data_IF_816676057125
#
_entry.id   IF_816676057125
#
_cell.length_a   1.000
_cell.length_b   1.000
_cell.length_c   1.000
_cell.angle_alpha   90.00
_cell.angle_beta   90.00
_cell.angle_gamma   90.00
#
_symmetry.space_group_name_H-M   'P 1'
#
loop_
_entity.id
_entity.type
_entity.pdbx_description
1 polymer ?
#
# COMPACT_ATOMS: atom_id res chain seq x y z
N UNK A 1 13.80 -4.82 -2.37
CA UNK A 1 13.12 -5.47 -2.03
C UNK A 1 13.08 -6.74 -2.84
N UNK A 2 13.43 -6.95 -4.57
CA UNK A 2 13.59 -8.04 -4.97
C UNK A 2 14.67 -8.67 -4.32
N UNK A 3 15.81 -7.95 -3.99
CA UNK A 3 16.51 -9.06 -3.25
C UNK A 3 15.85 -9.78 -1.73
N UNK A 4 14.79 -9.29 -1.29
CA UNK A 4 14.56 -9.89 -0.44
C UNK A 4 13.38 -10.83 -0.77
N UNK A 5 12.72 -10.86 -1.60
CA UNK A 5 11.74 -11.92 -2.39
C UNK A 5 12.76 -12.97 -3.11
N UNK A 6 13.97 -13.05 -3.05
CA UNK A 6 14.86 -14.26 -3.75
C UNK A 6 15.00 -15.04 -2.71
N UNK A 7 15.09 -14.73 -1.46
CA UNK A 7 15.86 -15.47 -0.06
C UNK A 7 13.99 -16.31 0.25
N UNK A 8 13.09 -15.75 -0.29
CA UNK A 8 12.20 -16.92 0.26
C UNK A 8 12.10 -18.49 -0.35
N UNK A 9 12.10 -19.48 0.22
CA UNK A 9 11.95 -21.11 -0.33
C UNK A 9 10.78 -21.32 -1.05
N UNK A 10 9.63 -20.13 -0.88
CA UNK A 10 8.83 -20.94 -1.93
C UNK A 10 9.09 -21.11 -3.71
N UNK A 11 9.36 -22.44 -4.24
CA UNK A 11 9.83 -22.10 -5.50
C UNK A 11 9.01 -21.49 -6.47
N UNK A 12 7.50 -20.99 -6.45
CA UNK A 12 6.92 -20.25 -7.20
C UNK A 12 6.99 -18.77 -7.06
N UNK A 13 7.91 -18.28 -5.68
CA UNK A 13 8.43 -16.92 -5.43
C UNK A 13 9.17 -16.92 -6.05
N UNK A 14 10.33 -17.54 -6.16
CA UNK A 14 11.59 -17.83 -6.33
C UNK A 14 11.20 -17.42 -8.03
N UNK A 15 10.96 -18.62 -8.50
CA UNK A 15 10.43 -18.54 -10.33
C UNK A 15 10.17 -16.90 -10.58
N UNK A 16 9.44 -16.69 -10.25
CA UNK A 16 8.63 -15.32 -10.57
C UNK A 16 9.79 -14.14 -10.38
N UNK A 17 10.69 -14.07 -8.83
CA UNK A 17 11.98 -13.37 -9.07
C UNK A 17 12.41 -12.96 -9.60
N UNK A 18 13.29 -14.81 -10.31
CA UNK A 18 14.24 -14.88 -11.10
C UNK A 18 13.87 -14.39 -12.93
N UNK A 19 12.64 -14.43 -13.06
CA UNK A 19 12.40 -13.79 -14.08
C UNK A 19 12.09 -12.28 -14.47
N UNK A 20 11.41 -12.13 -12.85
CA UNK A 20 11.50 -10.55 -13.10
C UNK A 20 13.12 -9.88 -12.75
N UNK A 21 14.34 -10.59 -12.49
CA UNK A 21 15.42 -9.69 -12.09
C UNK A 21 16.03 -10.11 -14.31
N UNK A 22 16.08 -11.32 -14.42
CA UNK A 22 16.31 -11.19 -15.87
C UNK A 22 16.31 -10.49 -16.96
N UNK A 23 14.77 -9.85 -16.38
CA UNK A 23 14.42 -8.85 -17.80
C UNK A 23 14.88 -7.43 -17.16
N UNK A 24 15.12 -7.12 -16.13
CA UNK A 24 16.28 -6.27 -15.41
C UNK A 24 17.49 -5.73 -16.51
N UNK A 25 18.19 -6.53 -16.68
CA UNK A 25 19.62 -6.94 -16.96
C UNK A 25 19.95 -7.03 -18.36
N UNK A 26 19.04 -6.58 -19.22
CA UNK A 26 18.77 -6.42 -20.76
C UNK A 26 18.41 -4.86 -20.80
N UNK A 27 18.45 -4.23 -20.47
CA UNK A 27 17.76 -2.61 -20.88
C UNK A 27 18.83 -1.57 -19.81
N UNK A 28 19.01 -0.89 -21.13
CA UNK A 28 20.22 -0.08 -20.66
C UNK A 28 19.35 1.49 -20.07
N UNK A 29 20.22 2.00 -19.33
CA UNK A 29 19.97 3.03 -18.54
C UNK A 29 19.71 4.32 -19.33
N UNK A 30 18.48 4.90 -20.03
CA UNK A 30 18.30 5.89 -19.83
C UNK A 30 16.12 6.20 -20.61
N UNK A 31 15.67 5.73 -19.89
CA UNK A 31 14.37 6.48 -20.39
C UNK A 31 13.26 6.50 -18.85
N UNK A 32 12.89 7.68 -18.57
CA UNK A 32 11.71 7.97 -17.89
C UNK A 32 10.18 7.06 -18.40
N UNK A 33 10.57 6.06 -18.78
CA UNK A 33 9.36 5.37 -19.34
C UNK A 33 8.44 5.06 -18.00
N UNK A 34 7.03 5.73 -18.39
CA UNK A 34 5.71 5.13 -17.60
C UNK A 34 5.58 3.69 -17.49
N UNK A 35 6.56 2.90 -17.08
CA UNK A 35 6.33 1.65 -17.02
C UNK A 35 5.72 1.01 -15.98
N UNK A 36 4.25 0.84 -16.24
CA UNK A 36 3.68 0.63 -15.59
C UNK A 36 4.25 -0.95 -14.85
N UNK A 37 4.43 -1.18 -13.28
CA UNK A 37 4.56 -2.26 -12.54
C UNK A 37 4.23 -3.62 -13.14
N UNK A 38 4.58 -4.73 -13.89
CA UNK A 38 4.15 -6.31 -14.60
C UNK A 38 3.34 -7.08 -13.57
N UNK A 39 2.47 -7.05 -13.82
CA UNK A 39 1.15 -8.32 -12.77
C UNK A 39 1.83 -8.91 -11.99
N UNK A 40 2.99 -9.76 -12.35
CA UNK A 40 3.84 -10.70 -11.76
C UNK A 40 4.63 -10.06 -10.46
N UNK A 41 5.10 -8.97 -10.99
CA UNK A 41 5.78 -7.96 -9.93
C UNK A 41 4.93 -7.19 -8.57
N UNK A 42 3.79 -6.91 -9.63
CA UNK A 42 2.35 -6.50 -8.28
C UNK A 42 2.25 -7.89 -7.36
N UNK A 43 1.82 -9.10 -7.96
CA UNK A 43 1.50 -10.40 -7.32
C UNK A 43 3.04 -10.54 -5.83
N UNK A 44 4.19 -10.13 -6.47
CA UNK A 44 4.94 -10.49 -5.28
C UNK A 44 5.42 -9.30 -4.17
N UNK A 45 4.61 -8.11 -4.77
CA UNK A 45 4.65 -7.12 -3.85
C UNK A 45 3.64 -7.32 -3.05
N UNK A 46 2.16 -7.24 -3.22
CA UNK A 46 1.27 -7.67 -2.35
C UNK A 46 1.09 -8.86 -1.46
N UNK A 47 1.96 -9.59 -1.67
CA UNK A 47 2.57 -10.69 -0.69
C UNK A 47 2.76 -10.18 0.18
N UNK A 48 3.41 -9.00 0.32
CA UNK A 48 4.87 -8.54 1.52
C UNK A 48 3.25 -7.53 2.02
N UNK A 49 2.02 -7.64 1.86
CA UNK A 49 1.67 -6.27 2.65
C UNK A 49 0.83 -6.71 3.14
N UNK A 50 0.87 -6.62 4.81
CA UNK A 50 0.22 -7.23 5.97
C UNK A 50 -1.37 -7.19 5.71
N UNK A 51 -1.93 -6.39 4.92
CA UNK A 51 -2.95 -6.80 4.53
C UNK A 51 -3.63 -8.26 4.09
N UNK A 52 -2.82 -8.55 2.72
CA UNK A 52 -2.86 -9.81 2.32
C UNK A 52 -2.08 -11.25 2.66
N UNK A 53 -1.48 -11.06 3.46
CA UNK A 53 -0.75 -11.95 4.43
C UNK A 53 -1.01 -13.39 4.20
N UNK A 54 -2.69 -13.42 4.48
CA UNK A 54 -3.27 -14.79 4.18
C UNK A 54 -4.02 -15.38 3.14
N UNK A 55 -3.63 -14.46 1.73
CA UNK A 55 -4.19 -14.74 0.55
C UNK A 55 -3.45 -15.51 -0.61
N UNK A 56 -4.70 -16.87 -0.92
CA UNK A 56 -3.38 -18.06 -2.12
C UNK A 56 -3.04 -16.67 -3.01
N UNK A 57 -2.00 -17.31 -3.99
CA UNK A 57 -0.98 -16.53 -4.83
C UNK A 57 -2.33 -16.28 -5.98
N UNK A 58 -3.66 -17.31 -5.84
CA UNK A 58 -4.28 -17.11 -7.09
C UNK A 58 -5.07 -15.88 -7.28
N UNK A 59 -5.18 -15.58 -5.53
CA UNK A 59 -5.99 -14.56 -5.09
C UNK A 59 -5.61 -12.75 -5.53
N UNK A 60 -3.93 -12.89 -5.04
CA UNK A 60 -3.27 -12.06 -4.70
C UNK A 60 -3.09 -11.57 -6.54
N UNK A 61 -3.00 -12.72 -7.36
CA UNK A 61 -3.21 -12.69 -9.16
C UNK A 61 -4.56 -11.96 -9.36
N UNK A 62 -5.69 -12.36 -8.59
CA UNK A 62 -6.86 -11.40 -9.36
C UNK A 62 -6.70 -10.02 -8.82
N UNK A 63 -6.50 -9.92 -7.79
CA UNK A 63 -5.91 -8.27 -6.89
C UNK A 63 -5.09 -7.72 -7.92
N UNK A 64 -3.95 -8.26 -8.16
CA UNK A 64 -3.04 -7.70 -9.13
C UNK A 64 -3.41 -7.23 -10.63
N UNK A 65 -4.34 -8.34 -11.35
CA UNK A 65 -4.70 -7.65 -12.48
C UNK A 65 -5.64 -6.10 -12.41
N UNK A 66 -6.63 -5.87 -11.23
CA UNK A 66 -7.67 -5.30 -11.15
C UNK A 66 -7.17 -3.58 -10.47
N UNK A 67 -5.90 -3.75 -9.83
CA UNK A 67 -5.27 -2.79 -9.40
C UNK A 67 -4.12 -1.85 -10.29
N UNK A 68 -4.28 -0.87 -9.78
CA UNK A 68 -3.78 0.17 -11.10
C UNK A 68 -2.51 0.71 -10.18
N UNK A 69 -1.31 0.91 -10.81
CA UNK A 69 -0.40 1.59 -10.32
C UNK A 69 -0.35 3.15 -10.54
N UNK A 70 0.24 4.21 -9.66
CA UNK A 70 0.25 5.57 -9.55
C UNK A 70 1.61 5.80 -9.36
N UNK A 71 1.76 7.01 -9.69
CA UNK A 71 3.51 7.85 -9.84
C UNK A 71 3.09 9.14 -9.18
N UNK A 72 3.52 10.14 -7.63
CA UNK A 72 3.21 10.98 -7.41
C UNK A 72 4.51 11.53 -7.29
N UNK A 73 5.21 12.88 -7.87
CA UNK A 73 5.95 13.51 -7.76
C UNK A 73 6.45 13.77 -6.04
N UNK A 74 7.31 14.63 -5.80
CA UNK A 74 7.70 15.16 -4.30
C UNK A 74 7.07 16.18 -4.32
N UNK A 75 6.31 15.87 -2.93
CA UNK A 75 5.57 17.22 -2.42
C UNK A 75 3.64 17.15 -3.12
N UNK A 76 3.41 16.27 -4.04
CA UNK A 76 2.51 15.80 -4.99
C UNK A 76 1.07 15.34 -3.60
N UNK A 77 0.13 15.87 -3.97
CA UNK A 77 -1.05 15.36 -3.14
C UNK A 77 -1.79 14.12 -3.76
N UNK A 78 -1.55 13.25 -2.94
CA UNK A 78 -1.99 11.64 -2.93
C UNK A 78 -3.75 11.52 -3.49
N UNK A 79 -4.09 12.23 -1.90
CA UNK A 79 -5.40 12.57 -1.28
C UNK A 79 -5.53 13.67 -0.56
N UNK A 80 -6.85 14.82 -0.55
CA UNK A 80 -6.87 16.02 0.40
C UNK A 80 -8.18 15.91 1.53
N UNK A 81 -7.27 16.29 2.48
CA UNK A 81 -8.43 16.15 3.94
C UNK A 81 -10.02 17.00 3.16
N UNK A 82 -11.02 16.35 4.11
CA UNK A 82 -12.33 16.49 3.68
C UNK A 82 -12.60 16.35 2.20
N UNK A 83 -12.20 15.70 1.47
CA UNK A 83 -12.54 14.85 -0.21
C UNK A 83 -13.32 13.65 0.22
N UNK A 84 -13.86 13.40 -0.56
CA UNK A 84 -14.53 12.03 -0.04
C UNK A 84 -14.00 11.05 -1.46
N UNK A 85 -13.30 10.06 -0.39
CA UNK A 85 -12.35 8.75 -0.92
C UNK A 85 -13.40 8.08 -1.71
N UNK A 86 -12.52 6.97 -2.68
CA UNK A 86 -13.40 5.88 -2.89
C UNK A 86 -12.04 5.17 -3.36
N UNK A 87 -11.05 5.56 -2.96
CA UNK A 87 -10.03 4.55 -3.25
C UNK A 87 -9.03 4.22 -2.41
N UNK A 88 -8.43 3.41 -2.08
CA UNK A 88 -6.64 3.21 -1.56
C UNK A 88 -5.83 3.27 -1.93
N UNK A 89 -4.75 3.25 -1.28
CA UNK A 89 -2.89 3.17 -2.34
C UNK A 89 -2.04 2.19 -0.89
N UNK A 90 -1.80 1.21 -1.46
CA UNK A 90 -0.41 0.58 -1.29
C UNK A 90 0.69 1.29 -1.54
N UNK A 91 1.47 1.68 -0.86
CA UNK A 91 2.74 2.59 -1.07
C UNK A 91 3.48 1.66 -1.49
N UNK A 92 4.02 1.38 -2.56
CA UNK A 92 4.95 0.51 -3.69
C UNK A 92 6.64 0.94 -2.95
N UNK A 93 6.59 2.25 -3.20
CA UNK A 93 7.80 2.96 -2.90
C UNK A 93 7.88 4.13 -2.63
N UNK A 94 8.87 4.60 -2.14
CA UNK A 94 8.83 6.19 -1.38
C UNK A 94 8.13 6.06 0.24
N UNK A 95 7.84 7.71 0.31
CA UNK A 95 7.36 7.93 1.47
C UNK A 95 6.31 8.77 1.66
N UNK A 96 5.03 8.53 2.28
CA UNK A 96 3.64 9.31 2.13
C UNK A 96 3.80 10.09 3.65
N UNK A 97 3.40 11.05 3.51
CA UNK A 97 3.28 12.42 5.11
C UNK A 97 1.63 12.27 4.80
N UNK A 98 1.40 12.55 6.13
CA UNK A 98 -0.39 11.51 6.73
C UNK A 98 -0.14 13.53 6.93
N UNK A 99 -1.16 14.51 6.76
CA UNK A 99 -1.13 15.87 7.35
C UNK A 99 -2.70 15.73 7.41
N UNK A 100 -2.85 16.63 8.98
CA UNK A 100 -4.03 16.98 9.31
C UNK A 100 -4.37 18.76 9.36
N UNK A 101 -5.00 19.35 9.11
CA UNK A 101 -5.05 20.91 8.86
C UNK A 101 -3.57 21.21 9.08
N UNK A 102 -2.69 20.89 7.49
CA UNK A 102 -1.19 20.78 7.59
C UNK A 102 -0.19 20.40 8.37
N UNK A 103 -0.51 19.87 9.29
CA UNK A 103 0.46 19.42 10.49
C UNK A 103 0.41 17.75 10.21
N UNK A 104 1.96 17.80 9.56
CA UNK A 104 2.20 15.81 9.62
C UNK A 104 2.01 15.02 10.94
N UNK A 105 1.19 14.42 11.23
CA UNK A 105 0.47 13.57 11.96
C UNK A 105 1.33 11.63 12.38
N UNK A 106 1.63 11.35 11.22
CA UNK A 106 1.96 10.01 10.49
C UNK A 106 2.73 9.78 9.25
N UNK A 107 3.57 9.18 8.81
CA UNK A 107 4.65 9.13 7.73
C UNK A 107 4.49 7.37 7.68
N UNK A 108 3.99 6.63 6.40
CA UNK A 108 3.65 5.55 5.56
C UNK A 108 4.78 5.57 4.49
N UNK A 109 5.43 4.03 4.97
CA UNK A 109 6.07 3.62 3.44
C UNK A 109 6.32 2.66 2.48
N UNK A 110 6.94 1.71 2.24
CA UNK A 110 6.27 0.80 1.16
C UNK A 110 6.05 -0.66 2.01
N UNK A 111 4.02 -1.39 1.40
CA UNK A 111 3.85 -2.07 2.37
C UNK A 111 2.87 -1.44 2.96
N UNK A 112 2.91 -0.28 3.00
CA UNK A 112 1.54 0.27 4.20
C UNK A 112 0.60 0.68 3.10
N UNK A 113 -1.07 0.87 3.69
CA UNK A 113 -1.80 0.74 3.30
C UNK A 113 -2.48 2.54 3.64
N UNK A 114 -3.21 3.21 2.74
CA UNK A 114 -3.56 4.71 2.95
C UNK A 114 -4.84 4.55 2.76
N UNK A 115 -5.46 5.72 2.92
CA UNK A 115 -6.82 6.04 2.13
C UNK A 115 -8.17 4.77 2.73
N UNK A 116 -8.04 3.56 3.38
CA UNK A 116 -8.68 2.88 4.02
C UNK A 116 -9.94 3.12 4.56
N UNK A 117 -9.64 4.13 5.49
CA UNK A 117 -10.44 5.07 6.61
C UNK A 117 -12.17 4.68 5.59
N UNK A 118 -11.73 6.39 4.95
CA UNK A 118 -12.55 6.63 4.16
C UNK A 118 -13.46 5.67 3.04
N UNK A 119 -12.88 4.94 2.81
CA UNK A 119 -13.67 3.40 1.91
C UNK A 119 -14.51 2.98 2.70
N UNK A 120 -13.57 2.68 3.85
CA UNK A 120 -14.71 2.06 5.09
C UNK A 120 -15.96 2.38 5.96
N UNK A 121 -15.80 3.81 6.09
CA UNK A 121 -16.24 4.79 6.80
C UNK A 121 -17.49 5.35 5.80
N UNK A 122 -16.86 5.28 4.53
CA UNK A 122 -17.81 6.38 3.53
C UNK A 122 -17.51 8.15 4.17
N UNK A 123 -17.13 8.37 4.74
CA UNK A 123 -16.87 9.74 5.01
C UNK A 123 -15.76 10.64 4.59
N UNK A 124 -15.87 11.89 4.51
CA UNK A 124 -14.62 12.37 4.06
C UNK A 124 -13.55 11.98 4.74
N UNK A 125 -12.03 12.54 3.51
CA UNK A 125 -11.48 12.19 4.08
C UNK A 125 -10.16 12.58 5.97
N UNK A 126 -10.00 12.04 6.45
CA UNK A 126 -9.66 12.53 7.90
C UNK A 126 -8.16 13.08 7.52
N UNK A 127 -7.69 13.20 6.61
CA UNK A 127 -5.81 13.88 6.62
C UNK A 127 -5.48 13.71 4.99
N UNK A 128 -4.85 15.18 4.75
CA UNK A 128 -4.59 14.94 3.52
C UNK A 128 -2.83 13.68 3.72
N UNK A 129 -2.74 13.02 2.22
CA UNK A 129 -1.55 12.24 1.95
C UNK A 129 -0.95 13.17 0.66
N UNK A 130 0.50 13.55 1.37
CA UNK A 130 1.43 14.31 0.47
C UNK A 130 2.74 12.94 0.27
N UNK A 131 3.40 13.56 -0.91
CA UNK A 131 4.28 12.16 -1.63
C UNK A 131 5.48 13.32 -0.76
N UNK A 132 6.55 12.35 -0.24
CA UNK A 132 7.59 12.79 0.52
C UNK A 132 9.09 12.35 -0.07
N UNK A 133 9.38 12.65 -1.52
CA UNK A 133 10.21 12.11 -2.46
C UNK A 133 9.26 11.64 -3.56
N UNK A 134 9.80 11.12 -4.64
CA UNK A 134 9.21 10.13 -5.57
C UNK A 134 8.03 8.85 -4.65
N UNK A 135 7.10 9.19 -5.11
CA UNK A 135 6.02 7.99 -4.41
C UNK A 135 5.54 7.16 -5.98
N UNK A 136 5.33 6.02 -5.43
CA UNK A 136 5.12 4.92 -6.22
C UNK A 136 3.96 4.27 -5.65
N UNK A 137 2.68 4.04 -5.82
CA UNK A 137 1.58 3.19 -5.20
C UNK A 137 0.81 2.27 -5.77
N UNK A 138 0.19 1.60 -5.13
CA UNK A 138 -0.73 0.34 -5.53
C UNK A 138 -2.63 1.10 -5.35
N UNK A 139 -3.09 1.35 -6.49
CA UNK A 139 -4.52 2.07 -6.71
C UNK A 139 -5.14 0.89 -6.19
N UNK A 140 -6.76 0.86 -5.24
CA UNK A 140 -7.65 -0.06 -4.96
C UNK A 140 -8.85 0.56 -5.24
N UNK A 141 -9.64 0.37 -5.92
CA UNK A 141 -10.79 1.21 -6.08
C UNK A 141 -12.07 0.58 -5.24
N UNK A 142 -12.78 1.22 -4.63
CA UNK A 142 -14.15 0.79 -3.65
C UNK A 142 -14.79 -0.64 -4.19
N UNK A 143 -15.16 -0.09 -5.06
CA UNK A 143 -15.85 -1.57 -5.78
C UNK A 143 -15.20 -2.41 -6.32
N UNK A 144 -13.77 -2.43 -6.35
CA UNK A 144 -12.89 -3.56 -6.58
C UNK A 144 -12.91 -4.18 -4.97
N UNK A 145 -12.53 -3.30 -3.83
CA UNK A 145 -12.14 -3.36 -2.76
C UNK A 145 -13.30 -4.36 -2.13
N UNK A 146 -14.58 -3.46 -2.39
CA UNK A 146 -15.66 -4.28 -1.53
C UNK A 146 -16.17 -5.54 -2.09
N UNK A 147 -15.84 -5.87 -3.53
CA UNK A 147 -15.90 -7.38 -4.11
C UNK A 147 -14.91 -8.15 -3.51
N UNK A 148 -13.16 -7.34 -3.07
CA UNK A 148 -12.34 -8.29 -2.95
C UNK A 148 -12.84 -9.02 -0.98
N UNK A 149 -13.58 -8.50 -0.67
CA UNK A 149 -13.68 -8.60 0.87
C UNK A 149 -15.05 -9.51 1.29
N UNK A 150 -16.02 -9.49 0.01
CA UNK A 150 -17.20 -9.95 -0.26
C UNK A 150 -16.68 -11.64 -0.97
N UNK A 151 -15.93 -11.50 -1.86
CA UNK A 151 -15.53 -13.01 -1.64
C UNK A 151 -13.81 -13.90 -1.13
N UNK A 152 -13.31 -12.98 -0.15
CA UNK A 152 -12.60 -13.41 0.43
C UNK A 152 -12.57 -12.49 1.71
N UNK A 153 -13.32 -13.23 3.16
CA UNK A 153 -13.31 -12.35 4.08
C UNK A 153 -12.68 -12.36 5.10
N UNK A 154 -10.99 -13.07 4.39
CA UNK A 154 -9.96 -12.88 5.13
C UNK A 154 -9.20 -11.56 4.68
N UNK A 155 -9.27 -10.85 3.36
CA UNK A 155 -8.94 -9.63 3.48
C UNK A 155 -9.27 -8.21 4.45
N UNK A 156 -10.91 -8.55 5.35
CA UNK A 156 -11.59 -7.98 6.31
C UNK A 156 -11.27 -7.90 7.28
N UNK A 157 -10.37 -9.44 7.81
CA UNK A 157 -9.60 -9.64 8.81
C UNK A 157 -8.20 -8.77 8.79
N UNK A 158 -7.77 -8.73 7.54
CA UNK A 158 -6.18 -8.01 7.58
C UNK A 158 -6.98 -6.43 7.73
N UNK A 159 -7.38 -6.14 7.31
CA UNK A 159 -7.72 -4.82 7.67
C UNK A 159 -8.37 -4.21 9.05
N UNK A 160 -8.78 -5.21 9.59
CA UNK A 160 -9.11 -4.69 10.86
C UNK A 160 -7.98 -4.86 12.14
N UNK A 161 -6.94 -5.96 11.42
CA UNK A 161 -5.47 -5.97 12.11
C UNK A 161 -4.97 -4.34 11.71
N UNK A 162 -4.99 -4.31 10.70
CA UNK A 162 -4.06 -2.96 10.30
C UNK A 162 -4.40 -1.48 11.42
N UNK A 163 -6.08 -1.78 11.55
CA UNK A 163 -6.49 -0.73 12.47
C UNK A 163 -6.64 -0.56 13.41
N UNK A 164 -6.24 -1.94 13.95
CA UNK A 164 -5.94 -2.24 15.60
C UNK A 164 -4.78 -1.95 16.02
N UNK A 165 -3.22 -2.38 14.74
CA UNK A 165 -2.16 -1.76 15.00
C UNK A 165 -1.91 -0.20 14.83
N UNK A 166 -3.20 0.85 14.13
CA UNK A 166 -3.03 2.39 14.11
C UNK A 166 -3.55 2.64 15.43
N UNK A 167 -4.59 2.10 15.63
CA UNK A 167 -5.55 2.77 17.23
C UNK A 167 -4.11 2.42 18.07
N UNK A 168 -3.49 1.75 18.57
CA UNK A 168 -2.66 1.10 19.64
C UNK A 168 -1.40 2.36 19.20
N UNK A 169 -0.97 2.52 18.00
CA UNK A 169 0.10 3.89 17.68
C UNK A 169 -0.35 4.58 18.35
N UNK A 170 -1.65 5.38 17.87
CA UNK A 170 -2.44 6.48 18.58
C UNK A 170 -2.81 6.96 20.05
N UNK A 171 -3.25 5.40 20.49
CA UNK A 171 -3.55 5.55 21.70
C UNK A 171 -1.84 5.77 22.67
N UNK A 172 -0.68 5.03 22.14
CA UNK A 172 0.80 5.13 22.71
C UNK A 172 1.06 6.52 22.50
N UNK A 173 0.65 7.11 21.46
CA UNK A 173 0.88 8.74 21.15
C UNK A 173 0.18 9.69 22.03
N UNK A 174 -0.67 9.01 22.46
CA UNK A 174 -1.68 10.30 23.11
C UNK A 174 -1.17 10.12 24.64
N UNK A 175 -0.88 8.85 25.20
CA UNK A 175 -0.69 8.66 26.53
C UNK A 175 0.81 9.42 27.07
N UNK A 176 1.99 9.32 25.91
CA UNK A 176 2.96 9.99 25.95
C UNK A 176 3.01 11.13 25.94
N UNK A 177 2.28 11.82 25.53
CA UNK A 177 1.49 13.50 25.10
C UNK A 177 1.25 13.73 26.62
N UNK A 178 0.47 13.70 26.89
CA UNK A 178 -0.29 13.42 28.24
C UNK A 178 0.63 13.19 29.87
N UNK A 179 2.09 12.81 29.43
CA UNK A 179 2.83 12.16 30.77
C UNK A 179 2.27 11.22 31.29
N UNK A 180 1.02 10.25 31.35
CA UNK A 180 0.94 9.36 32.09
C UNK A 180 1.53 8.22 31.66
N UNK A 181 2.97 7.93 32.29
CA UNK A 181 3.64 7.02 32.45
C UNK A 181 2.99 5.68 33.32
N UNK A 182 2.57 4.76 32.57
CA UNK A 182 2.35 3.49 33.48
C UNK A 182 3.09 2.67 33.99
#
# INVERSE_FOLDING_TARGET
WLERVSADDDAFVSACANAVMAQRDGGDAMARTDASMPVIERVLFLRHVPLFDELSPADLGAIAEVAQERSFADGELLASEGELGDELLIVASGTVRVETGGTEIARRGPGEVVGEMSLITREPRMASLVADGDVRAIRIGRREFESMIHDRPDIGIGVMRVLAQRLAEAWRSATRAEGLSA
#
